data_IF_505780617686
#
_entry.id   IF_505780617686
#
_cell.length_a   1.000
_cell.length_b   1.000
_cell.length_c   1.000
_cell.angle_alpha   90.00
_cell.angle_beta   90.00
_cell.angle_gamma   90.00
#
_symmetry.space_group_name_H-M   'P 1'
#
loop_
_entity.id
_entity.type
_entity.pdbx_description
1 polymer ?
#
# COMPACT_ATOMS: atom_id res chain seq x y z
N UNK A 1 -13.83 -10.47 -16.04
CA UNK A 1 -12.93 -10.04 -14.68
C UNK A 1 -12.53 -8.86 -13.90
N UNK A 2 -12.23 -7.92 -15.07
CA UNK A 2 -12.10 -6.47 -14.69
C UNK A 2 -13.60 -5.77 -13.71
N UNK A 3 -14.44 -6.09 -14.35
CA UNK A 3 -15.54 -5.80 -13.61
C UNK A 3 -16.00 -6.19 -12.28
N UNK A 4 -15.88 -7.34 -12.31
CA UNK A 4 -16.07 -8.30 -10.64
C UNK A 4 -14.95 -7.88 -10.03
N UNK A 5 -13.61 -7.77 -10.18
CA UNK A 5 -12.57 -6.91 -8.84
C UNK A 5 -12.92 -5.57 -8.87
N UNK A 6 -13.64 -5.04 -9.75
CA UNK A 6 -13.66 -3.23 -9.67
C UNK A 6 -14.85 -3.22 -8.44
N UNK A 7 -16.18 -4.26 -8.46
CA UNK A 7 -17.14 -4.50 -7.46
C UNK A 7 -16.92 -4.68 -6.38
N UNK A 8 -15.80 -5.88 -6.15
CA UNK A 8 -15.01 -6.20 -4.92
C UNK A 8 -14.33 -5.40 -4.32
N UNK A 9 -13.61 -4.40 -4.62
CA UNK A 9 -12.91 -3.43 -4.36
C UNK A 9 -14.36 -2.10 -3.84
N UNK A 10 -14.81 -1.97 -4.68
CA UNK A 10 -15.70 -1.08 -4.23
C UNK A 10 -16.66 -1.31 -2.91
N UNK A 11 -17.28 -2.55 -2.63
CA UNK A 11 -17.68 -3.10 -1.76
C UNK A 11 -16.72 -2.91 -0.53
N UNK A 12 -15.83 -3.30 -0.82
CA UNK A 12 -14.59 -3.42 0.58
C UNK A 12 -13.85 -2.01 0.94
N UNK A 13 -14.18 -0.79 -0.27
CA UNK A 13 -13.64 0.52 0.08
C UNK A 13 -15.04 0.62 1.29
N UNK A 14 -16.51 0.44 0.76
CA UNK A 14 -17.75 1.11 1.50
C UNK A 14 -17.43 0.16 2.85
N UNK A 15 -17.48 -1.07 3.33
CA UNK A 15 -17.34 -1.52 4.49
C UNK A 15 -16.16 -0.94 5.41
N UNK A 16 -15.15 -0.37 4.76
CA UNK A 16 -13.90 0.44 5.63
C UNK A 16 -14.79 1.51 6.06
N UNK A 17 -15.42 2.05 4.90
CA UNK A 17 -15.81 3.88 5.07
C UNK A 17 -17.05 3.75 6.29
N UNK A 18 -17.99 2.67 5.74
CA UNK A 18 -18.62 2.61 7.30
C UNK A 18 -18.47 2.11 8.32
N UNK A 19 -17.21 2.17 9.05
CA UNK A 19 -16.64 1.78 10.27
C UNK A 19 -15.14 3.22 10.48
N UNK A 20 -14.35 3.77 10.03
CA UNK A 20 -13.69 4.64 9.77
C UNK A 20 -13.61 5.83 9.05
N UNK A 21 -12.91 6.70 9.11
CA UNK A 21 -12.62 7.78 8.00
C UNK A 21 -11.48 7.37 7.07
N UNK A 22 -12.41 7.19 5.75
CA UNK A 22 -11.82 6.69 4.46
C UNK A 22 -11.22 8.23 4.03
N UNK A 23 -10.17 8.05 3.25
CA UNK A 23 -10.27 9.15 2.44
C UNK A 23 -9.61 8.27 0.76
N UNK A 24 -10.17 8.66 -0.21
CA UNK A 24 -10.58 8.22 -1.33
C UNK A 24 -9.82 8.94 -2.43
N UNK A 25 -7.91 9.21 -2.72
CA UNK A 25 -7.79 9.47 -4.25
C UNK A 25 -7.81 8.96 -5.06
N UNK A 26 -8.43 9.18 -6.63
CA UNK A 26 -9.17 8.84 -8.07
C UNK A 26 -9.07 9.82 -8.57
N UNK A 27 -8.73 9.82 -9.89
CA UNK A 27 -8.97 10.40 -11.32
C UNK A 27 -10.51 9.63 -11.71
N UNK A 28 -10.58 8.58 -11.21
CA UNK A 28 -12.50 8.10 -11.29
C UNK A 28 -13.43 8.86 -11.37
N UNK A 29 -14.02 9.49 -11.97
CA UNK A 29 -15.50 10.23 -11.80
C UNK A 29 -16.67 9.64 -11.44
N UNK A 30 -16.72 8.32 -12.14
CA UNK A 30 -17.58 7.66 -12.07
C UNK A 30 -17.72 6.55 -10.59
N UNK A 31 -16.65 6.22 -9.55
CA UNK A 31 -16.38 6.10 -8.23
C UNK A 31 -16.67 6.51 -7.31
N UNK A 32 -17.85 6.27 -6.38
CA UNK A 32 -18.41 6.94 -5.29
C UNK A 32 -18.57 6.07 -4.34
N UNK A 33 -18.03 6.42 -3.07
CA UNK A 33 -17.81 5.83 -2.11
C UNK A 33 -18.72 6.31 -0.86
N UNK A 34 -19.95 5.71 -0.48
CA UNK A 34 -20.52 6.65 0.30
C UNK A 34 -20.32 7.48 1.40
N UNK A 35 -19.72 6.67 1.99
CA UNK A 35 -18.80 7.54 3.60
C UNK A 35 -17.33 8.05 3.27
N UNK A 36 -16.98 7.86 2.16
CA UNK A 36 -15.83 8.06 1.90
C UNK A 36 -15.77 9.30 1.72
N UNK A 37 -14.63 10.25 1.95
CA UNK A 37 -13.54 11.75 1.68
C UNK A 37 -13.58 11.94 0.35
N UNK A 38 -14.02 12.01 -0.64
CA UNK A 38 -13.74 11.57 -2.30
C UNK A 38 -12.66 12.72 -2.60
N UNK A 39 -11.51 12.58 -2.71
CA UNK A 39 -10.45 13.53 -3.28
C UNK A 39 -10.38 13.30 -4.92
N UNK A 40 -9.62 14.72 -5.94
CA UNK A 40 -9.38 14.36 -7.09
C UNK A 40 -7.88 13.59 -7.10
N UNK A 41 -7.45 13.23 -8.41
CA UNK A 41 -6.09 12.98 -8.36
C UNK A 41 -5.15 14.14 -8.00
N UNK A 42 -4.18 13.83 -7.13
CA UNK A 42 -2.91 14.97 -7.03
C UNK A 42 -1.88 14.40 -7.65
N UNK A 43 -0.77 15.56 -7.56
CA UNK A 43 0.38 15.59 -8.47
C UNK A 43 1.16 14.03 -7.61
N UNK A 44 1.92 13.21 -8.39
CA UNK A 44 2.28 11.52 -8.14
C UNK A 44 3.61 11.71 -6.86
N UNK A 45 4.51 12.79 -7.72
CA UNK A 45 5.57 13.09 -7.07
C UNK A 45 5.72 13.87 -5.68
N UNK A 46 4.98 15.50 -5.61
CA UNK A 46 5.06 16.15 -5.03
C UNK A 46 4.27 16.03 -3.44
N UNK A 47 2.24 15.61 -4.14
CA UNK A 47 2.02 15.69 -3.34
C UNK A 47 1.43 14.09 -2.44
N UNK A 48 1.34 12.98 -3.65
CA UNK A 48 1.35 11.89 -2.71
C UNK A 48 2.10 10.90 -1.55
N UNK A 49 3.36 11.37 -1.95
CA UNK A 49 4.27 10.96 -0.66
C UNK A 49 3.99 11.86 0.56
N UNK A 50 3.45 12.75 0.47
CA UNK A 50 3.09 13.69 1.90
C UNK A 50 1.52 13.17 2.33
N UNK A 51 0.48 12.87 1.35
CA UNK A 51 -0.57 11.70 1.71
C UNK A 51 -0.32 10.43 2.41
N UNK A 52 0.89 9.51 1.72
CA UNK A 52 1.35 8.51 2.90
C UNK A 52 1.67 8.65 3.76
N UNK A 53 2.44 9.32 4.12
CA UNK A 53 2.97 9.71 5.52
C UNK A 53 2.40 10.16 6.33
N UNK A 54 1.40 11.37 5.73
CA UNK A 54 0.37 11.82 7.41
C UNK A 54 -0.94 10.66 7.32
N UNK A 55 -1.26 9.77 6.31
CA UNK A 55 -2.46 8.70 6.89
C UNK A 55 -1.82 7.62 7.83
N UNK A 56 -2.72 7.31 8.80
CA UNK A 56 -2.27 6.21 9.69
C UNK A 56 -1.99 5.11 9.03
N UNK A 57 -3.07 4.85 7.98
CA UNK A 57 -3.14 3.63 7.19
C UNK A 57 -3.22 3.92 5.77
N UNK A 58 -2.02 3.19 4.74
CA UNK A 58 -2.11 3.35 3.35
C UNK A 58 -2.64 1.52 2.85
N UNK A 59 -4.20 1.78 2.04
CA UNK A 59 -4.06 0.74 1.90
C UNK A 59 -3.71 0.34 0.61
N UNK A 60 -3.01 -0.90 0.18
CA UNK A 60 -3.05 -1.06 -1.33
C UNK A 60 -3.84 -2.58 -1.35
N UNK A 61 -4.10 -2.44 -2.37
CA UNK A 61 -5.19 -3.72 -3.13
C UNK A 61 -4.87 -3.88 -4.84
N UNK A 62 -4.11 -5.01 -4.60
CA UNK A 62 -3.76 -5.25 -5.88
C UNK A 62 -4.34 -6.28 -6.44
N UNK A 63 -5.01 -6.21 -7.83
CA UNK A 63 -6.23 -7.15 -8.88
C UNK A 63 -5.49 -8.68 -8.64
N UNK A 64 -6.45 -9.44 -8.52
CA UNK A 64 -6.28 -10.83 -8.31
C UNK A 64 -5.80 -11.35 -9.43
N UNK A 65 -5.81 -10.44 -10.60
CA UNK A 65 -5.67 -10.74 -11.79
C UNK A 65 -3.88 -10.59 -11.65
N UNK A 66 -2.92 -10.11 -11.22
CA UNK A 66 -1.77 -9.62 -10.93
C UNK A 66 -1.44 -10.77 -9.78
N UNK A 67 -0.91 -11.86 -10.38
CA UNK A 67 -0.51 -12.75 -10.39
C UNK A 67 1.17 -13.02 -10.09
N UNK A 68 1.75 -11.86 -10.26
CA UNK A 68 3.20 -11.91 -10.55
C UNK A 68 3.78 -10.45 -10.37
N UNK A 69 4.59 -9.84 -9.48
CA UNK A 69 4.94 -8.34 -9.82
C UNK A 69 4.75 -7.89 -8.21
N UNK A 70 5.26 -6.67 -8.23
CA UNK A 70 5.00 -6.24 -6.96
C UNK A 70 4.58 -4.74 -7.19
N UNK A 71 3.27 -4.18 -6.45
CA UNK A 71 2.53 -2.67 -7.12
C UNK A 71 3.44 -1.72 -6.76
N UNK A 72 4.18 -0.92 -7.74
CA UNK A 72 4.89 0.32 -7.30
C UNK A 72 4.36 0.90 -6.19
N UNK A 73 3.09 1.03 -5.82
CA UNK A 73 2.35 1.43 -4.49
C UNK A 73 2.79 1.57 -3.08
N UNK A 74 3.15 0.01 -3.22
CA UNK A 74 3.96 -0.74 -1.89
C UNK A 74 5.44 -0.01 -1.61
N UNK A 75 5.92 0.26 -2.82
CA UNK A 75 7.34 0.77 -2.77
C UNK A 75 7.20 2.12 -2.34
N UNK A 76 6.11 3.12 -2.86
CA UNK A 76 5.80 4.08 -2.99
C UNK A 76 5.40 4.40 -1.51
N UNK A 77 4.61 3.99 -0.97
CA UNK A 77 4.25 3.94 0.51
C UNK A 77 5.00 3.63 1.72
N UNK A 78 5.88 2.50 1.19
CA UNK A 78 7.30 2.64 2.05
C UNK A 78 8.21 3.62 1.96
N UNK A 79 8.53 3.83 0.49
CA UNK A 79 9.48 5.24 0.36
C UNK A 79 9.37 6.38 0.94
N UNK A 80 7.96 6.55 0.96
CA UNK A 80 7.24 7.90 1.68
C UNK A 80 7.34 7.68 3.41
N UNK A 81 7.26 6.31 3.80
CA UNK A 81 7.73 6.90 5.26
C UNK A 81 6.03 6.00 6.01
N UNK A 82 5.25 5.52 4.95
CA UNK A 82 3.81 5.62 5.51
C UNK A 82 3.65 4.12 5.38
N UNK A 83 2.96 3.54 6.89
CA UNK A 83 2.51 2.16 7.29
C UNK A 83 1.53 1.50 6.01
N UNK A 84 1.84 0.82 5.27
CA UNK A 84 1.26 -0.36 4.67
C UNK A 84 0.50 -1.29 4.92
N UNK A 85 -0.56 -1.42 4.74
CA UNK A 85 -1.58 -3.00 4.36
C UNK A 85 -2.21 -2.82 3.19
N UNK A 86 -1.30 -4.24 2.61
CA UNK A 86 -1.50 -4.85 1.17
C UNK A 86 -1.88 -6.23 1.46
N UNK A 87 -2.97 -6.22 0.50
CA UNK A 87 -3.31 -8.03 0.02
C UNK A 87 -2.24 -8.51 -0.27
N UNK A 88 -2.18 -10.17 0.30
CA UNK A 88 -1.07 -10.80 0.33
C UNK A 88 -0.85 -11.34 -1.11
N UNK A 89 0.65 -11.04 -1.14
CA UNK A 89 1.28 -11.69 -2.43
C UNK A 89 2.60 -12.54 -2.72
N UNK A 90 3.12 -13.29 -2.84
CA UNK A 90 4.20 -14.36 -2.88
C UNK A 90 5.03 -13.73 -2.66
N UNK A 91 5.37 -12.27 -4.14
CA UNK A 91 6.64 -11.92 -4.50
C UNK A 91 6.76 -10.55 -3.20
N UNK A 92 5.40 -9.63 -2.65
CA UNK A 92 5.97 -8.99 -1.33
C UNK A 92 6.45 -9.85 -0.19
N UNK A 93 5.70 -11.12 -0.24
CA UNK A 93 6.05 -11.92 0.99
C UNK A 93 7.26 -11.99 0.90
N UNK A 94 7.96 -12.20 -0.15
CA UNK A 94 9.85 -12.92 -0.94
C UNK A 94 11.04 -11.62 0.08
N UNK A 95 10.26 -10.34 -0.71
CA UNK A 95 10.93 -9.08 -0.32
C UNK A 95 11.14 -8.47 0.49
N UNK A 96 9.68 -8.46 1.50
CA UNK A 96 9.03 -7.78 2.56
C UNK A 96 8.75 -8.53 3.76
N UNK A 97 9.06 -8.32 5.36
CA UNK A 97 8.46 -9.43 6.05
C UNK A 97 7.21 -8.64 6.96
N UNK A 98 6.40 -9.53 6.43
CA UNK A 98 4.92 -9.79 7.66
C UNK A 98 5.03 -9.22 8.90
N UNK A 99 4.43 -7.89 9.53
CA UNK A 99 4.20 -8.02 10.50
C UNK A 99 5.28 -6.88 10.89
N UNK A 100 6.19 -6.87 10.44
CA UNK A 100 7.80 -6.00 10.31
C UNK A 100 8.15 -4.75 10.11
N UNK A 101 7.98 -5.04 8.26
CA UNK A 101 8.36 -3.79 7.25
C UNK A 101 6.92 -3.60 6.58
N UNK A 102 5.90 -4.63 6.72
CA UNK A 102 4.83 -3.96 6.33
C UNK A 102 3.16 -4.79 6.83
N UNK A 103 2.13 -4.59 6.69
CA UNK A 103 1.14 -5.89 6.71
C UNK A 103 0.24 -6.40 5.71
N UNK A 104 0.44 -7.55 5.57
CA UNK A 104 -0.25 -8.06 4.93
C UNK A 104 -1.72 -8.84 5.40
N UNK A 105 -2.93 -8.62 4.58
CA UNK A 105 -4.39 -9.65 4.57
C UNK A 105 -4.64 -10.36 3.34
N UNK A 106 -5.37 -11.41 4.24
CA UNK A 106 -5.39 -12.78 3.25
C UNK A 106 -7.01 -12.35 2.65
N UNK A 107 -8.12 -11.51 3.36
CA UNK A 107 -9.59 -11.58 3.15
C UNK A 107 -9.50 -10.28 3.65
N UNK A 108 -10.87 -9.88 3.63
CA UNK A 108 -11.84 -8.71 4.05
C UNK A 108 -12.44 -8.81 5.74
N UNK A 109 -12.22 -9.99 6.19
CA UNK A 109 -12.34 -10.09 7.80
C UNK A 109 -10.87 -9.93 8.20
N UNK A 110 -9.88 -10.30 8.16
CA UNK A 110 -8.47 -10.17 8.34
C UNK A 110 -8.23 -8.56 8.18
N UNK A 111 -8.25 -7.75 6.79
CA UNK A 111 -8.15 -6.73 6.72
C UNK A 111 -8.78 -5.95 7.49
N UNK A 112 -10.25 -5.80 7.93
CA UNK A 112 -10.96 -5.24 8.85
C UNK A 112 -10.33 -5.33 10.27
N UNK A 113 -10.22 -6.53 11.01
CA UNK A 113 -9.57 -7.16 12.19
C UNK A 113 -7.95 -6.05 11.89
N UNK A 114 -7.05 -6.19 11.28
CA UNK A 114 -5.99 -5.42 10.90
C UNK A 114 -6.11 -4.08 10.76
N UNK A 115 -6.94 -3.43 9.77
CA UNK A 115 -6.69 -2.11 10.50
C UNK A 115 -7.74 -1.23 12.04
N UNK A 116 -8.74 -2.45 12.18
CA UNK A 116 -9.10 -2.03 13.51
C UNK A 116 -7.69 -1.98 14.82
N UNK A 117 -6.58 -3.28 14.56
CA UNK A 117 -5.70 -3.73 15.80
C UNK A 117 -4.78 -2.23 15.47
N UNK A 118 -4.37 -1.89 13.87
CA UNK A 118 -2.93 -0.60 13.84
C UNK A 118 -3.73 0.51 13.85
N UNK A 119 -5.14 0.75 14.00
CA UNK A 119 -5.76 2.02 14.62
C UNK A 119 -5.41 2.02 16.31
N UNK A 120 -5.32 1.19 16.62
CA UNK A 120 -5.67 1.23 17.84
C UNK A 120 -4.17 1.42 18.89
N UNK A 121 -3.25 0.81 17.71
CA UNK A 121 -1.83 0.40 17.97
C UNK A 121 -1.10 1.17 17.78
N UNK A 122 -0.84 2.07 17.94
CA UNK A 122 0.01 3.80 17.05
C UNK A 122 1.76 3.34 17.06
N UNK A 123 1.78 2.88 18.44
CA UNK A 123 4.13 2.29 18.34
C UNK A 123 3.96 1.45 17.41
N UNK A 124 3.13 0.16 18.06
CA UNK A 124 3.64 -0.85 16.85
C UNK A 124 3.42 -0.75 15.32
N UNK A 125 2.33 0.46 14.54
CA UNK A 125 2.28 0.65 13.77
C UNK A 125 2.94 1.75 13.09
N UNK A 126 3.96 2.65 13.97
CA UNK A 126 4.84 3.52 13.10
C UNK A 126 6.43 2.59 13.45
N UNK A 127 6.14 1.23 14.16
CA UNK A 127 7.46 1.03 14.24
C UNK A 127 7.75 0.12 13.15
N UNK A 128 6.55 -0.49 12.53
CA UNK A 128 6.75 -1.26 11.04
C UNK A 128 6.67 -0.30 9.74
N UNK A 129 6.00 0.72 10.07
CA UNK A 129 6.36 2.30 9.11
C UNK A 129 7.90 2.60 8.85
N UNK A 130 8.80 2.72 10.06
CA UNK A 130 9.94 2.91 10.16
C UNK A 130 10.91 2.42 9.45
N UNK A 131 10.10 0.43 9.70
CA UNK A 131 11.60 -0.37 9.31
C UNK A 131 10.91 -0.95 7.72
N UNK A 132 9.57 -0.60 6.96
CA UNK A 132 9.11 -0.55 6.01
C UNK A 132 10.37 0.16 5.55
N UNK A 133 10.71 1.73 5.16
CA UNK A 133 10.73 2.67 5.13
C UNK A 133 12.75 2.03 5.13
N UNK A 134 12.95 1.52 6.00
CA UNK A 134 13.94 1.30 6.12
C UNK A 134 14.83 0.15 4.70
N UNK A 135 13.98 -1.04 4.50
CA UNK A 135 13.99 -2.17 3.52
C UNK A 135 13.69 -1.74 2.65
N UNK A 136 12.68 -0.65 2.11
CA UNK A 136 12.55 -0.63 0.58
C UNK A 136 13.92 0.64 0.37
N UNK A 137 14.64 0.96 1.43
CA UNK A 137 15.72 1.85 0.76
C UNK A 137 16.80 0.70 -0.31
N UNK A 138 16.73 -0.60 -0.26
CA UNK A 138 17.83 -1.41 -1.26
C UNK A 138 17.44 -1.06 -2.66
N UNK A 139 15.94 -1.05 -2.89
CA UNK A 139 15.41 -0.90 -4.15
C UNK A 139 15.20 0.79 -4.50
N UNK A 140 15.71 1.35 -4.33
CA UNK A 140 15.86 3.11 -4.76
C UNK A 140 16.73 2.68 -6.24
N UNK A 141 16.38 4.16 -6.82
CA UNK A 141 16.92 3.85 -8.83
C UNK A 141 18.45 3.75 -8.20
N UNK A 142 18.98 4.45 -7.18
CA UNK A 142 20.80 4.40 -7.45
C UNK A 142 21.16 3.12 -7.11
N UNK A 143 20.39 2.49 -6.01
CA UNK A 143 20.59 1.29 -5.66
C UNK A 143 20.84 0.47 -6.42
N UNK A 144 20.19 0.23 -7.44
CA UNK A 144 19.29 -0.85 -8.53
C UNK A 144 20.41 -0.69 -9.50
N UNK A 145 20.69 0.76 -9.57
CA UNK A 145 21.52 1.22 -10.69
C UNK A 145 22.92 1.07 -10.93
N UNK A 146 23.84 1.16 -9.26
CA UNK A 146 24.91 0.57 -9.19
C UNK A 146 24.87 -0.76 -9.30
N UNK A 147 24.37 -1.92 -8.64
CA UNK A 147 24.09 -3.21 -8.62
C UNK A 147 24.08 -3.40 -10.39
N UNK A 148 23.57 -3.08 -10.98
CA UNK A 148 23.65 -3.43 -12.67
C UNK A 148 25.14 -3.14 -13.10
N UNK A 149 25.48 -1.87 -12.97
CA UNK A 149 26.36 -1.18 -13.03
C UNK A 149 28.06 -2.28 -12.65
N UNK A 150 27.53 -2.55 -11.57
CA UNK A 150 28.62 -3.39 -11.43
C UNK A 150 28.52 -5.05 -11.88
N UNK A 151 27.43 -5.35 -12.15
CA UNK A 151 27.35 -6.99 -12.66
C UNK A 151 27.54 -6.55 -14.84
N UNK A 152 27.57 -5.39 -15.29
CA UNK A 152 27.80 -4.87 -16.34
C UNK A 152 29.36 -4.83 -16.51
N UNK A 153 29.91 -4.16 -15.47
CA UNK A 153 31.79 -4.36 -15.41
C UNK A 153 32.23 -5.86 -14.85
N UNK A 154 31.98 -6.69 -14.54
CA UNK A 154 31.95 -7.67 -14.24
C UNK A 154 31.54 -8.82 -15.40
N UNK A 155 31.48 -8.58 -16.88
CA UNK A 155 31.22 -9.13 -17.72
C UNK A 155 32.00 -8.81 -19.05
#
# INVERSE_FOLDING_TARGET
NKYITGLERTNLLNAIADKYNLDVFTGNEELNIEKAVMHKSIDYYSRMPEVFRKSKINLNMTLRSITSGISLRVYDILGAGGFCLTNYQEDIAKLFKDGEELVMFTDENDMLNKLEYYLLHEEERMAIALNGHKAVKKFSYDNVLEYILKYIALT
#
